data_IF_010028853062
#
_entry.id   IF_010028853062
#
_cell.length_a   1.000
_cell.length_b   1.000
_cell.length_c   1.000
_cell.angle_alpha   90.00
_cell.angle_beta   90.00
_cell.angle_gamma   90.00
#
_symmetry.space_group_name_H-M   'P 1'
#
loop_
_entity.id
_entity.type
_entity.pdbx_description
1 polymer ?
#
# COMPACT_ATOMS: atom_id res chain seq x y z
N UNK A 1 -29.06 47.75 -26.38
CA UNK A 1 -27.75 47.51 -25.57
C UNK A 1 -27.34 46.09 -24.92
N UNK A 2 -26.76 44.84 -25.37
CA UNK A 2 -26.51 43.57 -25.10
C UNK A 2 -26.15 43.21 -23.83
N UNK A 3 -26.78 43.11 -22.96
CA UNK A 3 -26.48 42.51 -21.52
C UNK A 3 -25.24 41.75 -21.23
N UNK A 4 -24.43 42.13 -20.28
CA UNK A 4 -23.53 41.10 -19.80
C UNK A 4 -23.72 41.12 -18.10
N UNK A 5 -24.69 40.37 -17.51
CA UNK A 5 -24.71 39.55 -16.31
C UNK A 5 -23.21 38.66 -16.13
N UNK A 6 -22.52 39.07 -15.65
CA UNK A 6 -21.55 37.83 -15.08
C UNK A 6 -22.02 36.61 -14.37
N UNK A 7 -22.19 35.53 -14.61
CA UNK A 7 -22.61 34.40 -13.73
C UNK A 7 -21.44 34.07 -12.62
N UNK A 8 -21.28 34.78 -11.57
CA UNK A 8 -20.21 34.00 -10.39
C UNK A 8 -20.21 32.46 -9.93
N UNK A 9 -20.17 31.59 -11.21
CA UNK A 9 -19.84 30.49 -10.41
C UNK A 9 -18.85 30.24 -9.68
N UNK A 10 -19.38 30.05 -8.21
CA UNK A 10 -18.31 29.49 -7.26
C UNK A 10 -18.06 28.08 -7.58
N UNK A 11 -16.54 27.98 -7.94
CA UNK A 11 -15.89 26.77 -8.40
C UNK A 11 -16.00 25.98 -7.16
N UNK A 12 -16.77 25.02 -7.14
CA UNK A 12 -16.69 23.23 -6.42
C UNK A 12 -15.65 23.26 -6.38
N UNK A 13 -15.28 23.50 -4.63
CA UNK A 13 -13.89 22.59 -4.28
C UNK A 13 -13.80 21.48 -4.84
N UNK A 14 -12.79 20.80 -5.83
CA UNK A 14 -13.11 19.67 -5.82
C UNK A 14 -12.20 18.76 -4.96
N UNK A 15 -13.55 17.84 -4.65
CA UNK A 15 -12.46 17.11 -2.73
C UNK A 15 -11.77 16.15 -3.75
N UNK A 16 -10.56 16.30 -2.73
CA UNK A 16 -9.11 16.23 -2.47
C UNK A 16 -9.45 14.47 -2.17
N UNK A 17 -8.66 14.00 -3.90
CA UNK A 17 -9.36 12.29 -3.66
C UNK A 17 -8.80 11.80 -2.56
N UNK A 18 -9.16 10.97 -1.44
CA UNK A 18 -8.62 10.49 -0.37
C UNK A 18 -7.98 8.85 -1.18
N UNK A 19 -6.23 9.07 -0.20
CA UNK A 19 -5.67 7.74 -0.35
C UNK A 19 -6.33 6.59 -0.11
N UNK A 20 -6.92 5.73 -1.01
CA UNK A 20 -6.67 4.58 -0.04
C UNK A 20 -5.71 3.78 0.67
N UNK A 21 -5.84 3.01 1.81
CA UNK A 21 -4.93 2.29 2.70
C UNK A 21 -4.12 1.48 1.74
N UNK A 22 -4.53 0.59 0.46
CA UNK A 22 -3.71 -0.49 -0.65
C UNK A 22 -2.83 0.40 -1.32
N UNK A 23 -3.04 2.26 -1.33
CA UNK A 23 -2.57 3.12 -2.26
C UNK A 23 -1.64 3.07 -1.43
N UNK A 24 -1.51 3.70 -0.20
CA UNK A 24 -0.77 4.12 0.74
C UNK A 24 0.39 3.19 1.11
N UNK A 25 0.14 2.12 1.13
CA UNK A 25 1.20 0.74 1.29
C UNK A 25 1.74 0.40 0.22
N UNK A 26 1.17 0.50 -1.26
CA UNK A 26 2.12 0.65 -2.30
C UNK A 26 3.09 1.77 -3.15
N UNK A 27 2.70 3.14 -1.88
CA UNK A 27 3.56 4.02 -2.23
C UNK A 27 4.60 3.84 -1.00
N UNK A 28 4.44 3.53 0.18
CA UNK A 28 5.12 3.04 1.05
C UNK A 28 6.79 2.41 0.65
N UNK A 29 6.03 1.22 0.13
CA UNK A 29 6.62 0.32 -0.68
C UNK A 29 7.98 0.81 -2.02
N UNK A 30 7.30 1.41 -2.98
CA UNK A 30 8.24 2.35 -3.51
C UNK A 30 9.21 3.40 -3.30
N UNK A 31 8.62 3.76 -2.20
CA UNK A 31 9.60 4.58 -1.07
C UNK A 31 10.44 3.90 -0.44
N UNK A 32 10.22 2.66 0.14
CA UNK A 32 11.15 2.19 0.80
C UNK A 32 11.81 1.36 -0.01
N UNK A 33 11.72 0.71 -1.06
CA UNK A 33 12.53 0.29 -2.17
C UNK A 33 13.31 1.00 -3.41
N UNK A 34 13.21 2.29 -2.46
CA UNK A 34 13.83 3.37 -3.68
C UNK A 34 15.67 2.80 -4.03
N UNK A 35 15.99 3.05 -4.99
CA UNK A 35 17.49 2.23 -5.62
C UNK A 35 18.71 3.21 -5.32
N UNK A 36 18.23 4.45 -5.43
CA UNK A 36 19.67 5.25 -4.99
C UNK A 36 19.35 6.63 -5.17
N UNK A 37 20.36 8.03 -4.40
CA UNK A 37 20.15 9.20 -4.23
C UNK A 37 20.10 9.70 -5.84
N UNK A 38 19.64 10.74 -5.86
CA UNK A 38 18.54 11.77 -5.03
C UNK A 38 17.16 10.92 -5.12
N UNK A 39 16.91 11.34 -3.57
CA UNK A 39 15.26 10.94 -3.17
C UNK A 39 14.88 12.08 -2.74
N UNK A 40 13.83 12.95 -3.87
CA UNK A 40 13.16 13.72 -3.98
C UNK A 40 11.82 13.66 -3.57
N UNK A 41 10.79 14.34 -3.24
CA UNK A 41 9.03 14.07 -3.28
C UNK A 41 8.80 14.34 -4.76
N UNK A 42 9.86 14.79 -5.56
CA UNK A 42 8.98 15.45 -7.00
C UNK A 42 9.46 13.90 -7.75
N UNK A 43 10.18 13.00 -7.59
CA UNK A 43 10.51 11.99 -7.98
C UNK A 43 10.09 11.08 -7.90
N UNK A 44 9.17 10.86 -6.68
CA UNK A 44 8.46 9.82 -5.69
C UNK A 44 7.22 10.05 -6.34
N UNK A 45 6.93 11.33 -7.03
CA UNK A 45 5.48 11.70 -7.81
C UNK A 45 5.39 11.45 -8.51
N UNK A 46 6.50 11.11 -9.66
CA UNK A 46 6.84 10.74 -10.75
C UNK A 46 6.36 9.56 -11.04
N UNK A 47 7.25 8.38 -10.06
CA UNK A 47 6.87 7.43 -10.25
C UNK A 47 5.79 6.21 -9.45
N UNK A 48 4.80 7.12 -8.41
CA UNK A 48 3.77 6.92 -8.01
C UNK A 48 2.94 7.29 -9.02
N UNK A 49 3.07 8.39 -10.50
CA UNK A 49 1.72 8.53 -10.99
C UNK A 49 2.27 7.10 -11.46
N UNK A 50 3.56 6.84 -11.95
CA UNK A 50 3.28 5.87 -13.29
C UNK A 50 3.01 4.36 -12.57
N UNK A 51 3.36 4.23 -11.33
CA UNK A 51 3.32 2.36 -10.42
C UNK A 51 1.58 2.37 -9.89
N UNK A 52 0.85 3.80 -9.81
CA UNK A 52 0.16 3.53 -8.83
C UNK A 52 -1.48 4.15 -9.53
N UNK A 53 -1.18 5.17 -10.16
CA UNK A 53 -1.90 6.28 -10.50
C UNK A 53 -2.72 5.74 -11.90
N UNK A 54 -1.35 5.22 -13.17
CA UNK A 54 -1.48 4.75 -14.66
C UNK A 54 -2.44 3.77 -14.66
N UNK A 55 -2.12 2.39 -13.60
CA UNK A 55 -3.08 1.29 -13.46
C UNK A 55 -4.32 0.94 -13.35
N UNK A 56 -4.53 2.50 -12.44
CA UNK A 56 -5.99 2.73 -12.02
C UNK A 56 -6.97 3.32 -12.72
N UNK A 57 -6.49 4.12 -13.57
CA UNK A 57 -7.12 4.58 -15.12
C UNK A 57 -7.66 3.77 -15.81
N UNK A 58 -7.81 2.29 -15.36
CA UNK A 58 -8.88 1.04 -16.19
C UNK A 58 -10.55 1.30 -15.72
N UNK A 59 -10.59 2.25 -14.63
CA UNK A 59 -12.24 2.29 -14.26
C UNK A 59 -12.71 3.95 -14.48
N UNK A 60 -11.91 4.55 -14.26
CA UNK A 60 -12.62 6.36 -15.04
C UNK A 60 -13.53 6.10 -16.15
N UNK A 61 -14.75 5.80 -16.50
CA UNK A 61 -15.45 5.89 -17.30
C UNK A 61 -15.72 7.27 -18.07
N UNK A 62 -15.39 8.72 -17.45
CA UNK A 62 -15.42 9.83 -17.55
C UNK A 62 -13.80 10.41 -18.06
N UNK A 63 -13.54 10.61 -19.03
CA UNK A 63 -11.97 11.11 -19.39
C UNK A 63 -11.61 12.03 -18.90
N UNK A 64 -11.66 12.65 -17.33
CA UNK A 64 -10.83 13.34 -17.18
C UNK A 64 -9.57 13.17 -16.74
N UNK A 65 -8.67 13.57 -17.05
CA UNK A 65 -7.18 13.59 -16.85
C UNK A 65 -7.13 13.05 -15.12
N UNK A 66 -7.16 11.77 -14.17
CA UNK A 66 -6.65 11.64 -12.90
C UNK A 66 -5.86 12.93 -12.68
N UNK A 67 -6.01 13.97 -11.77
CA UNK A 67 -4.94 15.14 -11.20
C UNK A 67 -3.93 14.18 -10.28
N UNK A 68 -2.33 14.05 -10.64
CA UNK A 68 -1.27 13.49 -9.68
C UNK A 68 -1.31 13.66 -8.41
N UNK A 69 -1.45 12.79 -7.80
CA UNK A 69 -0.86 12.90 -6.25
C UNK A 69 -0.32 14.25 -6.30
N UNK A 70 -0.52 15.30 -5.09
CA UNK A 70 0.60 16.39 -5.09
C UNK A 70 1.38 15.98 -3.85
N UNK A 71 2.40 17.08 -3.68
CA UNK A 71 3.46 16.04 -2.33
C UNK A 71 2.90 16.15 -1.31
N UNK A 72 2.27 17.23 -1.32
CA UNK A 72 1.62 17.66 0.06
C UNK A 72 0.98 16.39 0.49
N UNK A 73 0.39 16.32 -0.64
CA UNK A 73 -1.12 14.73 -0.18
C UNK A 73 0.04 13.51 0.13
N UNK A 74 1.55 13.56 -0.68
CA UNK A 74 2.26 12.35 -0.31
C UNK A 74 2.54 12.30 1.04
N UNK A 75 3.39 13.67 1.74
CA UNK A 75 4.02 13.90 2.81
C UNK A 75 3.05 13.88 3.75
N UNK A 76 1.37 14.18 3.44
CA UNK A 76 0.86 14.50 4.88
C UNK A 76 0.41 13.19 5.37
N UNK A 77 0.75 12.35 4.81
CA UNK A 77 0.15 10.56 5.49
C UNK A 77 1.88 10.01 6.20
N UNK A 78 1.82 10.28 7.60
CA UNK A 78 2.76 10.10 8.05
C UNK A 78 3.43 8.46 7.61
N UNK A 79 2.63 6.93 7.68
CA UNK A 79 3.74 6.18 6.90
C UNK A 79 4.13 6.38 5.90
N UNK A 80 3.61 7.11 4.84
CA UNK A 80 5.04 7.19 3.44
C UNK A 80 6.08 8.38 3.85
N UNK A 81 6.12 9.21 4.73
CA UNK A 81 6.54 10.26 5.29
C UNK A 81 7.99 9.32 6.21
N UNK A 82 7.59 8.48 6.81
CA UNK A 82 8.42 7.89 7.91
C UNK A 82 9.24 7.09 6.78
N UNK A 83 8.72 6.43 5.92
CA UNK A 83 9.37 5.91 5.11
C UNK A 83 10.05 6.34 4.28
N UNK A 84 9.81 7.49 3.69
CA UNK A 84 10.94 8.45 3.13
C UNK A 84 11.92 8.81 3.90
N UNK A 85 11.88 9.15 4.94
CA UNK A 85 12.75 9.70 6.09
C UNK A 85 14.07 8.76 6.15
N UNK A 86 13.61 7.44 6.48
CA UNK A 86 14.06 6.28 6.86
C UNK A 86 14.83 5.97 5.65
N UNK A 87 14.18 5.97 4.61
CA UNK A 87 15.37 5.82 3.37
C UNK A 87 16.27 6.27 2.85
N UNK A 88 16.05 7.68 3.21
CA UNK A 88 16.59 8.91 2.63
C UNK A 88 18.33 8.76 3.72
N UNK A 89 17.47 8.33 5.11
CA UNK A 89 18.96 8.39 6.01
C UNK A 89 19.73 6.92 5.70
N UNK A 90 18.88 6.17 5.25
CA UNK A 90 19.64 4.70 4.73
C UNK A 90 20.47 4.77 3.65
N UNK A 91 20.42 5.51 2.35
CA UNK A 91 20.80 5.88 1.26
C UNK A 91 21.73 6.87 1.94
N UNK A 92 21.82 7.77 2.43
CA UNK A 92 23.09 8.24 3.05
C UNK A 92 24.01 8.06 3.42
N UNK A 93 23.28 6.75 4.65
CA UNK A 93 24.67 6.29 5.51
C UNK A 93 25.31 5.53 4.38
N UNK A 94 25.13 4.19 2.96
CA UNK A 94 25.88 4.21 2.13
C UNK A 94 26.14 4.79 1.41
N UNK A 95 25.64 6.35 0.85
CA UNK A 95 27.18 6.72 0.07
C UNK A 95 27.78 7.27 1.38
N UNK A 96 27.69 7.77 2.22
CA UNK A 96 29.00 8.25 3.04
C UNK A 96 29.98 6.84 3.57
N UNK A 97 29.55 5.53 3.52
CA UNK A 97 30.25 4.18 3.38
C UNK A 97 31.23 4.44 2.03
N UNK A 98 30.36 4.17 1.05
CA UNK A 98 31.14 4.64 -0.71
C UNK A 98 32.02 5.65 -0.55
N UNK A 99 31.55 6.57 0.12
CA UNK A 99 32.90 7.63 -0.17
C UNK A 99 33.70 7.79 0.54
N UNK A 100 32.99 6.86 1.85
CA UNK A 100 34.92 6.34 3.06
C UNK A 100 36.02 5.57 2.47
N UNK A 101 35.42 4.40 1.83
CA UNK A 101 35.88 3.19 1.04
C UNK A 101 35.41 2.87 -0.69
N UNK A 102 36.03 3.79 -1.18
CA UNK A 102 35.02 3.37 -2.88
C UNK A 102 35.93 2.16 -3.53
N UNK A 103 37.19 2.28 -3.13
CA UNK A 103 37.88 0.92 -3.87
C UNK A 103 37.31 -0.50 -3.49
N UNK A 104 37.01 -0.33 -2.09
CA UNK A 104 35.85 -1.97 -1.22
C UNK A 104 34.99 -1.76 -2.24
N UNK A 105 34.12 -0.72 -2.44
CA UNK A 105 32.88 -0.86 -2.42
C UNK A 105 32.65 -1.70 -4.24
N UNK A 106 33.67 -1.10 -5.32
CA UNK A 106 33.70 -1.55 -6.46
C UNK A 106 34.74 -2.58 -6.53
N UNK A 107 34.69 -3.93 -5.68
CA UNK A 107 35.30 -4.82 -5.40
C UNK A 107 34.14 -6.02 -5.76
N UNK A 108 34.42 -6.90 -6.49
CA UNK A 108 33.45 -7.47 -7.03
C UNK A 108 33.05 -8.69 -5.83
N UNK A 109 33.52 -9.07 -5.52
CA UNK A 109 33.77 -9.71 -4.14
C UNK A 109 32.54 -9.03 -3.03
N UNK A 110 32.67 -7.90 -2.83
CA UNK A 110 31.92 -7.27 -2.16
C UNK A 110 30.08 -6.66 -2.59
N UNK A 111 30.42 -6.84 -4.10
CA UNK A 111 29.63 -6.64 -4.97
C UNK A 111 28.27 -7.98 -4.64
N UNK A 112 29.08 -9.04 -5.14
CA UNK A 112 28.58 -10.74 -5.10
C UNK A 112 27.59 -10.83 -3.57
N UNK A 113 28.32 -10.52 -2.58
CA UNK A 113 27.93 -10.65 -0.95
C UNK A 113 26.63 -9.21 -1.39
N UNK A 114 26.70 -8.42 -1.53
CA UNK A 114 25.59 -7.77 -1.64
C UNK A 114 24.43 -8.32 -2.52
N UNK A 115 24.69 -8.78 -3.37
CA UNK A 115 23.30 -9.36 -4.31
C UNK A 115 23.01 -10.56 -3.39
N UNK A 116 23.89 -11.42 -3.00
CA UNK A 116 23.63 -12.88 -1.98
C UNK A 116 22.64 -12.00 -0.89
N UNK A 117 23.26 -11.39 0.14
CA UNK A 117 22.19 -10.73 1.16
C UNK A 117 20.91 -9.62 0.42
N UNK A 118 20.98 -9.40 -0.26
CA UNK A 118 19.69 -8.99 -0.69
C UNK A 118 18.25 -10.28 -1.21
N UNK A 119 19.16 -11.11 -1.76
CA UNK A 119 18.29 -12.40 -2.30
C UNK A 119 18.09 -13.13 -0.90
N UNK A 120 19.19 -13.37 -0.12
CA UNK A 120 18.35 -13.38 1.34
C UNK A 120 17.46 -13.05 1.87
N UNK A 121 17.24 -11.78 2.28
CA UNK A 121 16.53 -10.61 2.48
C UNK A 121 15.40 -11.33 2.15
N UNK A 122 15.05 -11.18 0.35
CA UNK A 122 14.36 -11.65 0.02
C UNK A 122 12.99 -12.73 0.25
N UNK A 123 14.25 -13.70 0.61
CA UNK A 123 13.56 -14.92 0.81
C UNK A 123 13.03 -15.22 2.05
N UNK A 124 13.89 -14.63 3.30
CA UNK A 124 13.45 -14.33 4.46
C UNK A 124 12.44 -13.60 4.30
N UNK A 125 11.62 -12.55 3.93
CA UNK A 125 10.26 -11.71 3.83
C UNK A 125 9.34 -12.87 3.53
N UNK A 126 9.60 -13.75 2.02
CA UNK A 126 8.34 -14.45 1.92
C UNK A 126 8.55 -15.62 2.66
N UNK A 127 9.55 -16.16 3.82
CA UNK A 127 9.26 -17.13 4.68
C UNK A 127 8.35 -16.68 5.69
N UNK A 128 8.66 -15.12 5.88
CA UNK A 128 7.48 -14.94 7.53
C UNK A 128 6.66 -14.40 6.28
N UNK A 129 6.29 -14.05 5.39
CA UNK A 129 4.82 -13.83 5.05
C UNK A 129 4.26 -15.16 4.81
N UNK A 130 4.65 -16.21 4.17
CA UNK A 130 4.27 -17.98 4.54
C UNK A 130 3.33 -17.83 6.07
N UNK A 131 4.81 -17.67 7.04
CA UNK A 131 4.51 -17.96 8.17
C UNK A 131 3.12 -17.49 8.91
N UNK A 132 3.08 -15.87 8.76
CA UNK A 132 1.99 -15.51 9.14
C UNK A 132 0.40 -15.76 8.60
N UNK A 133 0.59 -16.04 7.39
CA UNK A 133 -0.79 -17.15 6.74
C UNK A 133 -1.24 -18.05 7.39
N UNK A 134 -0.06 -18.91 7.57
CA UNK A 134 -0.03 -20.55 8.35
C UNK A 134 -0.70 -19.91 9.81
N UNK A 135 -0.10 -19.39 10.48
CA UNK A 135 -0.56 -19.06 11.66
C UNK A 135 -2.27 -18.48 11.68
N UNK A 136 -2.57 -17.53 10.56
CA UNK A 136 -4.19 -17.18 10.66
C UNK A 136 -4.74 -18.11 10.15
N UNK A 137 -4.37 -19.04 9.13
CA UNK A 137 -4.76 -20.44 9.17
C UNK A 137 -5.39 -21.48 10.50
N UNK A 138 -4.27 -21.68 11.31
CA UNK A 138 -4.18 -22.31 12.12
C UNK A 138 -5.10 -21.71 13.27
N UNK A 139 -5.13 -20.59 13.89
CA UNK A 139 -5.61 -19.57 14.54
C UNK A 139 -7.49 -20.07 13.98
N UNK A 140 -7.62 -19.54 12.65
CA UNK A 140 -8.95 -19.88 12.59
C UNK A 140 -9.67 -21.12 12.60
N UNK A 141 -8.48 -22.15 12.21
CA UNK A 141 -9.14 -23.50 12.59
C UNK A 141 -9.29 -23.92 13.91
N UNK A 142 -8.30 -23.01 14.66
CA UNK A 142 -8.72 -23.78 16.21
C UNK A 142 -10.19 -23.00 16.69
N UNK A 143 -10.38 -21.72 16.23
CA UNK A 143 -11.50 -20.98 16.59
C UNK A 143 -12.49 -21.73 15.67
N UNK A 144 -12.73 -22.15 14.67
CA UNK A 144 -13.58 -23.04 13.87
C UNK A 144 -14.16 -24.43 14.79
N UNK A 145 -13.36 -24.74 15.14
CA UNK A 145 -13.13 -26.15 15.98
C UNK A 145 -13.94 -25.96 17.12
N UNK A 146 -13.17 -24.85 17.86
CA UNK A 146 -13.62 -24.45 19.58
C UNK A 146 -15.40 -24.38 19.67
N UNK A 147 -15.30 -23.11 18.24
CA UNK A 147 -17.01 -22.76 18.01
C UNK A 147 -18.01 -24.01 17.50
N UNK A 148 -17.37 -25.08 17.14
CA UNK A 148 -18.18 -26.11 16.75
C UNK A 148 -18.58 -27.56 17.69
N UNK A 149 -17.55 -27.21 18.68
CA UNK A 149 -17.44 -28.06 20.04
C UNK A 149 -18.05 -27.39 21.23
N UNK A 150 -18.38 -26.13 21.62
CA UNK A 150 -19.23 -25.20 22.48
C UNK A 150 -20.56 -25.42 21.53
N UNK A 151 -20.81 -24.97 20.62
CA UNK A 151 -21.99 -24.89 19.75
C UNK A 151 -23.15 -26.02 19.50
N UNK A 152 -22.31 -27.04 19.51
CA UNK A 152 -22.68 -28.48 19.32
C UNK A 152 -24.06 -28.70 19.69
N UNK A 153 -24.73 -28.09 20.81
CA UNK A 153 -25.84 -28.29 20.99
C UNK A 153 -27.11 -27.28 20.60
N UNK A 154 -26.12 -26.28 20.31
CA UNK A 154 -27.02 -25.44 19.78
C UNK A 154 -27.42 -25.30 17.93
N UNK A 155 -26.73 -26.23 17.76
CA UNK A 155 -26.61 -27.27 16.82
C UNK A 155 -27.74 -28.28 16.41
N UNK A 156 -27.62 -28.83 17.31
CA UNK A 156 -28.98 -29.59 17.39
C UNK A 156 -30.49 -29.44 17.61
N UNK A 157 -30.55 -27.83 17.71
CA UNK A 157 -32.16 -27.41 18.36
C UNK A 157 -32.45 -27.04 16.93
N UNK A 158 -34.00 -27.15 16.97
CA UNK A 158 -35.06 -27.41 15.56
C UNK A 158 -34.44 -26.42 14.69
N UNK A 159 -34.18 -26.04 13.31
CA UNK A 159 -34.06 -24.88 12.75
C UNK A 159 -35.36 -24.43 12.78
N UNK A 160 -35.04 -22.70 13.27
CA UNK A 160 -36.69 -21.89 12.78
C UNK A 160 -37.31 -22.04 12.11
N UNK A 161 -38.73 -22.18 11.70
CA UNK A 161 -39.72 -22.45 10.99
C UNK A 161 -39.22 -21.17 10.23
N UNK A 162 -39.05 -21.62 8.81
CA UNK A 162 -38.65 -21.02 7.91
C UNK A 162 -40.38 -19.94 7.16
N UNK A 163 -40.07 -18.51 8.01
CA UNK A 163 -41.46 -17.96 7.05
C UNK A 163 -40.83 -17.54 5.41
N UNK A 164 -41.78 -18.14 4.45
CA UNK A 164 -41.57 -17.14 3.30
C UNK A 164 -41.34 -15.40 3.55
N UNK A 165 -41.06 -14.78 2.40
CA UNK A 165 -40.50 -13.48 2.54
C UNK A 165 -42.31 -12.79 3.04
N UNK A 166 -43.55 -13.48 3.11
CA UNK A 166 -44.33 -12.49 3.02
C UNK A 166 -44.75 -13.24 4.67
N UNK A 167 -44.01 -13.87 5.78
CA UNK A 167 -44.63 -14.16 6.86
C UNK A 167 -45.34 -15.67 7.24
N UNK A 168 -45.66 -16.01 6.24
CA UNK A 168 -46.42 -17.30 6.06
C UNK A 168 -45.57 -18.57 6.45
N UNK A 169 -46.19 -19.44 7.55
CA UNK A 169 -44.99 -20.56 7.78
C UNK A 169 -45.67 -21.76 6.76
N UNK A 170 -44.89 -22.33 6.14
CA UNK A 170 -44.39 -23.06 5.18
C UNK A 170 -44.56 -24.56 5.57
#
# INVERSE_FOLDING_TARGET
>A
MVENSKPSGKAVARGNKRMSSADVEKVRKIVSEWASEPMSWDLIREKVLIEVQIPSKSASRNGSAVEPWTRQALSGHAEIKNAFQKRKNELAAERRRNEKNPARNNDPEVVLLRRERDALRIKLADAEAKLAHYEELFQRTVYNRFERENNAPDLLKPLPKKFDRQGRDK
#
